data_IF_961123410837
#
_entry.id   IF_961123410837
#
_cell.length_a   1.000
_cell.length_b   1.000
_cell.length_c   1.000
_cell.angle_alpha   90.00
_cell.angle_beta   90.00
_cell.angle_gamma   90.00
#
_symmetry.space_group_name_H-M   'P 1'
#
loop_
_entity.id
_entity.type
_entity.pdbx_description
1 polymer ?
#
# COMPACT_ATOMS: atom_id res chain seq x y z
N UNK A 1 -3.45 -38.00 -12.81
CA UNK A 1 -3.70 -37.30 -10.93
C UNK A 1 -4.93 -36.80 -11.73
N UNK A 2 -6.11 -36.82 -10.73
CA UNK A 2 -7.00 -36.57 -11.24
C UNK A 2 -7.22 -34.78 -11.03
N UNK A 3 -7.36 -34.17 -12.20
CA UNK A 3 -7.76 -32.74 -11.81
C UNK A 3 -8.70 -32.15 -11.03
N UNK A 4 -8.17 -31.37 -10.13
CA UNK A 4 -9.29 -30.39 -9.42
C UNK A 4 -10.13 -29.56 -10.45
N UNK A 5 -11.74 -29.57 -9.87
CA UNK A 5 -12.42 -28.64 -10.78
C UNK A 5 -12.06 -27.46 -10.25
N UNK A 6 -11.87 -26.46 -11.03
CA UNK A 6 -11.76 -25.35 -10.34
C UNK A 6 -12.71 -24.34 -10.28
N UNK A 7 -14.35 -24.79 -10.48
CA UNK A 7 -15.73 -24.42 -10.10
C UNK A 7 -15.76 -24.59 -8.89
N UNK A 8 -15.54 -26.31 -8.86
CA UNK A 8 -15.49 -26.66 -7.08
C UNK A 8 -15.03 -26.13 -6.32
N UNK A 9 -13.55 -26.09 -6.71
CA UNK A 9 -12.49 -25.60 -5.72
C UNK A 9 -12.92 -23.90 -5.28
N UNK A 10 -13.41 -23.25 -5.98
CA UNK A 10 -14.08 -22.01 -5.59
C UNK A 10 -15.69 -21.75 -4.99
N UNK A 11 -16.02 -22.83 -4.91
CA UNK A 11 -17.77 -23.05 -4.74
C UNK A 11 -18.48 -22.28 -5.60
N UNK A 12 -18.43 -22.01 -6.49
CA UNK A 12 -19.11 -21.72 -7.65
C UNK A 12 -20.09 -22.40 -9.02
N UNK A 13 -20.34 -21.93 -8.98
CA UNK A 13 -21.51 -22.43 -10.05
C UNK A 13 -20.70 -22.15 -11.90
N UNK A 14 -20.84 -23.44 -12.23
CA UNK A 14 -19.68 -22.94 -13.85
C UNK A 14 -20.52 -21.73 -14.88
N UNK A 15 -21.62 -21.88 -14.92
CA UNK A 15 -22.47 -20.11 -15.07
C UNK A 15 -21.95 -18.82 -14.06
N UNK A 16 -20.93 -18.98 -13.24
CA UNK A 16 -20.75 -17.27 -12.21
C UNK A 16 -20.39 -16.78 -13.42
N UNK A 17 -20.67 -15.28 -12.99
CA UNK A 17 -20.03 -14.12 -13.62
C UNK A 17 -18.65 -13.95 -12.47
N UNK A 18 -17.95 -13.41 -13.51
CA UNK A 18 -16.79 -12.46 -13.06
C UNK A 18 -16.78 -12.42 -11.65
N UNK A 19 -18.06 -11.78 -11.34
CA UNK A 19 -17.90 -10.96 -10.19
C UNK A 19 -18.13 -12.00 -9.07
N UNK A 20 -18.65 -12.86 -9.12
CA UNK A 20 -18.76 -14.33 -7.89
C UNK A 20 -18.04 -14.60 -7.83
N UNK A 21 -17.06 -15.00 -9.22
CA UNK A 21 -15.81 -15.86 -8.92
C UNK A 21 -15.01 -15.06 -8.17
N UNK A 22 -14.60 -13.57 -8.43
CA UNK A 22 -13.86 -13.23 -7.46
C UNK A 22 -14.40 -12.24 -5.93
N UNK A 23 -15.21 -12.52 -5.55
CA UNK A 23 -15.74 -12.72 -4.22
C UNK A 23 -15.96 -13.97 -3.70
N UNK A 24 -15.96 -15.10 -4.27
CA UNK A 24 -15.76 -16.74 -4.22
C UNK A 24 -14.00 -16.80 -3.91
N UNK A 25 -13.36 -16.05 -4.41
CA UNK A 25 -12.02 -16.58 -4.62
C UNK A 25 -11.46 -15.86 -3.14
N UNK A 26 -11.85 -14.17 -3.19
CA UNK A 26 -11.78 -13.23 -1.70
C UNK A 26 -12.05 -14.09 -0.55
N UNK A 27 -12.99 -14.57 -0.19
CA UNK A 27 -13.93 -15.20 0.32
C UNK A 27 -12.50 -16.74 0.93
N UNK A 28 -12.19 -17.58 0.31
CA UNK A 28 -11.67 -18.65 0.60
C UNK A 28 -9.97 -18.40 0.60
N UNK A 29 -9.70 -16.77 -0.04
CA UNK A 29 -8.18 -16.80 0.32
C UNK A 29 -7.85 -16.86 1.45
N UNK A 30 -9.07 -15.81 2.17
CA UNK A 30 -8.40 -15.38 3.46
C UNK A 30 -8.28 -16.69 4.29
N UNK A 31 -9.48 -17.93 4.11
CA UNK A 31 -9.25 -19.03 4.96
C UNK A 31 -8.42 -19.65 4.39
N UNK A 32 -7.74 -19.98 3.35
CA UNK A 32 -6.52 -20.94 2.11
C UNK A 32 -5.24 -20.55 2.81
N UNK A 33 -5.08 -19.27 3.72
CA UNK A 33 -4.05 -18.36 3.48
C UNK A 33 -3.00 -19.09 3.76
N UNK A 34 -1.45 -19.15 3.76
CA UNK A 34 -0.67 -20.07 4.79
C UNK A 34 -0.35 -19.41 6.21
N UNK A 35 -0.99 -18.19 5.99
CA UNK A 35 -0.50 -17.57 7.76
C UNK A 35 -2.35 -17.92 8.39
N UNK A 36 -2.97 -18.07 7.38
CA UNK A 36 -4.27 -18.53 8.43
C UNK A 36 -4.98 -19.89 8.36
N UNK A 37 -3.54 -20.83 8.23
CA UNK A 37 -3.72 -22.34 8.70
C UNK A 37 -3.81 -23.10 7.28
N UNK A 38 -4.02 -22.44 6.21
CA UNK A 38 -3.83 -22.80 4.48
C UNK A 38 -2.45 -22.93 4.21
N UNK A 39 -2.36 -24.47 3.17
CA UNK A 39 -1.02 -24.92 3.16
C UNK A 39 -1.01 -23.74 1.30
N UNK A 40 0.25 -23.92 1.57
CA UNK A 40 0.86 -23.16 0.09
C UNK A 40 0.52 -23.69 -1.15
N UNK A 41 0.22 -24.74 -0.94
CA UNK A 41 0.06 -25.52 -1.95
C UNK A 41 -1.45 -25.48 -2.35
N UNK A 42 -2.31 -25.04 -1.49
CA UNK A 42 -3.86 -25.21 -1.79
C UNK A 42 -3.87 -24.03 -1.94
N UNK A 43 -3.10 -22.94 -1.40
CA UNK A 43 -3.35 -21.58 -1.91
C UNK A 43 -3.21 -21.57 -3.43
N UNK A 44 -1.71 -21.86 -3.96
CA UNK A 44 -1.33 -21.64 -5.07
C UNK A 44 -2.51 -22.27 -6.37
N UNK A 45 -3.14 -23.45 -5.73
CA UNK A 45 -4.20 -24.22 -6.68
C UNK A 45 -5.42 -23.19 -7.06
N UNK A 46 -5.71 -22.87 -5.54
CA UNK A 46 -6.76 -21.66 -5.35
C UNK A 46 -6.69 -20.29 -6.33
N UNK A 47 -4.88 -19.66 -6.40
CA UNK A 47 -4.75 -18.78 -7.38
C UNK A 47 -5.15 -19.38 -8.66
N UNK A 48 -4.57 -20.19 -8.77
CA UNK A 48 -4.39 -20.90 -10.76
C UNK A 48 -5.53 -21.06 -10.93
N UNK A 49 -7.01 -21.73 -10.37
CA UNK A 49 -8.13 -21.70 -10.58
C UNK A 49 -8.94 -20.33 -10.63
N UNK A 50 -8.65 -19.42 -9.91
CA UNK A 50 -9.19 -17.60 -9.94
C UNK A 50 -8.56 -17.48 -11.04
N UNK A 51 -7.00 -17.42 -11.50
CA UNK A 51 -6.73 -16.79 -12.63
C UNK A 51 -7.18 -17.20 -13.66
N UNK A 52 -7.17 -18.58 -14.01
CA UNK A 52 -7.80 -19.39 -15.25
C UNK A 52 -9.47 -19.16 -15.40
N UNK A 53 -10.24 -19.06 -14.15
CA UNK A 53 -11.98 -18.53 -14.49
C UNK A 53 -12.05 -17.19 -14.53
N UNK A 54 -11.39 -16.28 -13.90
CA UNK A 54 -11.48 -15.28 -14.47
C UNK A 54 -11.18 -14.24 -16.16
N UNK A 55 -10.53 -14.70 -16.43
CA UNK A 55 -10.12 -14.31 -17.83
C UNK A 55 -11.03 -15.35 -19.26
N UNK A 56 -11.89 -14.50 -19.52
CA UNK A 56 -12.68 -15.38 -20.53
C UNK A 56 -11.96 -16.79 -21.42
N UNK A 57 -10.73 -16.27 -21.94
CA UNK A 57 -10.28 -16.74 -22.60
C UNK A 57 -9.72 -18.37 -22.19
N UNK A 58 -9.01 -17.99 -20.87
CA UNK A 58 -8.12 -19.28 -20.23
C UNK A 58 -9.54 -20.02 -20.13
N UNK A 59 -10.91 -19.49 -19.08
CA UNK A 59 -11.96 -20.00 -18.90
C UNK A 59 -12.53 -20.86 -20.02
N UNK A 60 -12.92 -20.63 -21.36
CA UNK A 60 -13.48 -20.86 -22.26
C UNK A 60 -11.97 -21.93 -22.84
N UNK A 61 -10.75 -22.08 -22.50
CA UNK A 61 -9.68 -22.99 -22.74
C UNK A 61 -10.23 -24.27 -21.46
N UNK A 62 -10.63 -23.93 -20.72
CA UNK A 62 -10.46 -24.56 -19.44
C UNK A 62 -11.92 -25.56 -19.59
N UNK A 63 -12.83 -25.27 -19.64
CA UNK A 63 -13.99 -25.25 -19.94
C UNK A 63 -14.49 -26.48 -21.26
N UNK A 64 -13.38 -26.08 -22.23
CA UNK A 64 -12.66 -27.37 -23.48
C UNK A 64 -12.54 -28.67 -23.17
N UNK A 65 -11.57 -28.24 -22.41
CA UNK A 65 -10.85 -29.52 -21.58
C UNK A 65 -11.59 -30.23 -20.75
N UNK A 66 -12.38 -29.64 -19.80
CA UNK A 66 -13.13 -30.37 -19.14
C UNK A 66 -14.13 -31.48 -19.50
N UNK A 67 -14.83 -30.67 -20.79
CA UNK A 67 -15.67 -31.94 -21.73
C UNK A 67 -15.12 -32.79 -22.33
N UNK A 68 -13.72 -32.97 -22.73
CA UNK A 68 -12.89 -34.00 -23.28
C UNK A 68 -12.95 -35.19 -22.43
N UNK A 69 -12.38 -34.35 -20.97
CA UNK A 69 -12.33 -35.79 -20.00
C UNK A 69 -13.45 -36.15 -19.46
N UNK A 70 -14.26 -34.97 -19.08
CA UNK A 70 -16.05 -35.53 -18.74
C UNK A 70 -16.13 -37.03 -19.74
N UNK A 71 -16.54 -36.30 -20.89
CA UNK A 71 -16.47 -37.68 -22.07
C UNK A 71 -15.66 -38.65 -22.01
N UNK A 72 -14.83 -39.14 -21.81
CA UNK A 72 -13.63 -39.93 -21.50
C UNK A 72 -14.23 -40.53 -20.28
N UNK A 73 -14.40 -40.31 -19.45
CA UNK A 73 -14.89 -40.42 -17.99
C UNK A 73 -16.30 -41.06 -17.82
N UNK A 74 -17.05 -40.78 -18.73
CA UNK A 74 -18.67 -41.35 -18.62
C UNK A 74 -18.58 -42.95 -20.01
N UNK A 75 -17.37 -42.79 -20.66
CA UNK A 75 -17.60 -44.43 -21.01
C UNK A 75 -16.74 -45.28 -20.39
N UNK A 76 -15.99 -44.96 -19.00
CA UNK A 76 -15.31 -46.14 -18.16
C UNK A 76 -16.27 -46.33 -17.07
N UNK A 77 -17.47 -45.70 -16.95
CA UNK A 77 -17.95 -46.03 -15.36
C UNK A 77 -19.48 -46.52 -15.58
N UNK A 78 -19.11 -47.71 -16.39
CA UNK A 78 -19.85 -49.29 -16.28
C UNK A 78 -19.18 -50.16 -15.61
N UNK A 79 -18.59 -50.03 -15.24
CA UNK A 79 -17.96 -51.94 -14.63
C UNK A 79 -17.45 -50.75 -12.63
N UNK A 80 -18.24 -51.53 -11.72
CA UNK A 80 -17.88 -52.02 -10.68
C UNK A 80 -18.15 -50.58 -9.36
N UNK A 81 -19.36 -50.47 -8.88
CA UNK A 81 -20.09 -50.11 -7.69
C UNK A 81 -19.41 -50.97 -6.17
N UNK A 82 -18.66 -50.59 -5.71
CA UNK A 82 -18.46 -51.08 -4.04
C UNK A 82 -19.23 -49.66 -2.83
N UNK A 83 -20.08 -50.30 -2.14
CA UNK A 83 -20.75 -49.94 -0.57
C UNK A 83 -20.09 -48.86 0.07
N UNK A 84 -20.75 -47.94 0.68
CA UNK A 84 -20.60 -46.98 1.02
C UNK A 84 -20.20 -46.97 2.62
N UNK A 85 -19.30 -47.72 3.28
CA UNK A 85 -19.34 -47.45 4.68
C UNK A 85 -17.58 -47.59 4.88
N UNK A 86 -17.02 -46.27 5.35
CA UNK A 86 -16.13 -45.81 5.79
C UNK A 86 -16.07 -44.21 6.17
N UNK A 87 -16.63 -43.83 6.21
CA UNK A 87 -16.34 -42.05 5.95
C UNK A 87 -15.85 -41.95 7.92
N UNK A 88 -14.63 -42.42 6.86
CA UNK A 88 -13.40 -41.60 8.21
C UNK A 88 -13.00 -40.11 7.96
N UNK A 89 -13.90 -39.68 9.56
CA UNK A 89 -14.21 -37.81 9.38
C UNK A 89 -12.32 -38.24 9.56
N UNK A 90 -11.59 -37.79 8.82
CA UNK A 90 -10.04 -37.02 9.18
C UNK A 90 -10.23 -35.42 9.17
N UNK A 91 -10.95 -35.67 10.89
CA UNK A 91 -10.22 -34.41 11.20
C UNK A 91 -8.92 -33.94 10.65
N UNK A 92 -8.46 -33.08 10.11
CA UNK A 92 -7.51 -32.50 9.66
C UNK A 92 -6.90 -31.94 11.08
N UNK A 93 -5.98 -33.00 11.61
CA UNK A 93 -5.20 -32.74 13.01
C UNK A 93 -4.61 -31.13 12.08
N UNK A 94 -4.57 -30.30 12.99
CA UNK A 94 -4.30 -28.32 12.72
C UNK A 94 -2.98 -29.10 13.44
N UNK A 95 -1.46 -29.49 12.30
CA UNK A 95 -0.58 -29.38 12.88
C UNK A 95 -0.45 -27.95 13.87
N UNK A 96 -0.43 -28.11 15.24
CA UNK A 96 -0.42 -27.17 16.02
C UNK A 96 1.38 -27.00 15.89
N UNK A 97 2.01 -25.72 15.53
CA UNK A 97 3.18 -25.47 15.12
C UNK A 97 3.52 -24.66 16.22
N UNK A 98 3.13 -24.83 17.64
CA UNK A 98 3.14 -24.19 18.96
C UNK A 98 3.22 -23.46 19.00
N UNK A 99 2.10 -22.38 18.26
CA UNK A 99 1.45 -21.03 18.46
C UNK A 99 0.55 -21.45 19.11
N UNK A 100 0.44 -20.33 20.00
CA UNK A 100 -0.33 -20.34 21.02
C UNK A 100 -1.61 -18.96 20.30
N UNK A 101 -2.92 -19.82 20.26
CA UNK A 101 -4.03 -18.87 19.07
C UNK A 101 -4.73 -17.67 20.40
N UNK A 102 -4.46 -17.82 21.47
CA UNK A 102 -4.63 -16.84 22.93
C UNK A 102 -3.61 -16.13 22.91
N UNK A 103 -2.43 -15.89 23.06
CA UNK A 103 -1.20 -15.39 22.51
C UNK A 103 -1.68 -13.42 21.96
N UNK A 104 -1.34 -13.00 22.96
CA UNK A 104 -1.44 -11.43 22.72
C UNK A 104 -0.16 -11.18 23.10
N UNK A 105 0.59 -10.56 22.23
CA UNK A 105 1.95 -9.88 22.15
C UNK A 105 1.75 -8.72 23.49
N UNK A 106 2.96 -8.44 24.19
CA UNK A 106 2.89 -7.20 24.93
C UNK A 106 3.03 -6.38 24.20
N UNK A 107 2.24 -5.09 24.31
CA UNK A 107 2.36 -3.91 23.95
C UNK A 107 3.75 -3.22 23.88
N UNK A 108 4.23 -2.76 22.19
CA UNK A 108 5.54 -1.99 22.49
C UNK A 108 5.24 -0.61 23.05
N UNK A 109 6.42 -0.74 23.98
CA UNK A 109 6.45 0.68 24.91
C UNK A 109 8.20 1.12 24.34
N UNK A 110 8.52 2.18 23.78
CA UNK A 110 9.29 2.81 23.67
C UNK A 110 9.58 4.60 24.54
N UNK A 111 10.42 4.57 25.24
CA UNK A 111 10.82 5.88 25.80
C UNK A 111 10.97 6.37 24.29
N UNK A 112 10.02 7.94 24.16
CA UNK A 112 10.24 8.53 23.04
C UNK A 112 11.63 9.23 23.19
N UNK A 113 11.77 9.85 24.23
CA UNK A 113 13.29 10.52 24.49
C UNK A 113 13.95 9.72 23.95
N UNK A 114 14.50 8.77 23.90
CA UNK A 114 15.47 7.65 23.33
C UNK A 114 15.26 7.50 21.73
N UNK A 115 14.79 7.86 21.48
CA UNK A 115 14.17 8.04 20.13
C UNK A 115 14.71 9.10 19.20
N UNK A 116 16.08 9.36 18.55
CA UNK A 116 16.94 10.00 18.22
C UNK A 116 16.01 11.35 16.76
N UNK A 117 14.88 10.87 16.27
CA UNK A 117 14.38 11.21 15.36
C UNK A 117 12.94 11.84 16.46
N UNK A 118 12.40 11.55 17.11
CA UNK A 118 11.04 12.15 18.06
C UNK A 118 11.30 13.50 18.43
N UNK A 119 12.34 14.70 18.29
CA UNK A 119 12.16 15.90 17.76
C UNK A 119 11.23 16.46 17.16
N UNK A 120 11.96 15.39 15.72
CA UNK A 120 10.85 15.85 14.57
C UNK A 120 8.92 16.02 14.80
N UNK A 121 8.94 15.19 15.54
CA UNK A 121 7.31 15.05 15.63
C UNK A 121 7.00 16.37 16.40
N UNK A 122 7.00 17.09 17.52
CA UNK A 122 6.81 18.13 18.32
C UNK A 122 7.49 19.46 17.37
N UNK A 123 7.67 19.65 16.64
CA UNK A 123 8.60 20.43 15.60
C UNK A 123 7.50 21.22 14.95
N UNK A 124 7.20 22.59 14.99
CA UNK A 124 5.71 22.89 14.75
C UNK A 124 6.56 23.10 13.16
N UNK A 125 6.33 22.21 12.47
CA UNK A 125 6.15 21.89 10.76
C UNK A 125 5.13 22.40 9.96
N UNK A 126 4.86 22.87 9.14
CA UNK A 126 3.92 23.31 8.26
C UNK A 126 3.90 22.07 6.97
N UNK A 127 2.97 21.12 6.85
CA UNK A 127 3.03 19.97 6.05
C UNK A 127 2.86 20.55 4.57
N UNK A 128 3.94 20.83 3.58
CA UNK A 128 4.02 21.03 2.46
C UNK A 128 3.12 19.94 0.99
N UNK A 129 2.81 20.21 0.31
CA UNK A 129 2.12 19.44 -0.61
C UNK A 129 3.23 19.97 -2.67
N UNK A 130 4.07 18.82 -3.41
CA UNK A 130 4.44 18.82 -3.99
C UNK A 130 3.79 17.72 -5.17
N UNK A 131 4.35 18.45 -6.53
CA UNK A 131 4.53 19.55 -6.55
C UNK A 131 3.82 20.88 -6.36
N UNK A 132 4.18 21.83 -6.13
CA UNK A 132 3.30 23.27 -6.00
C UNK A 132 2.33 23.68 -7.14
N UNK A 133 1.40 23.08 -7.00
CA UNK A 133 0.58 23.81 -7.99
C UNK A 133 0.71 25.65 -8.90
N UNK A 134 1.38 26.23 -9.19
CA UNK A 134 0.62 27.48 -9.85
C UNK A 134 1.96 28.35 -9.18
N UNK A 135 2.14 29.48 -9.52
CA UNK A 135 2.54 30.22 -9.48
C UNK A 135 3.04 30.94 -7.98
N UNK A 136 4.37 30.96 -7.41
CA UNK A 136 4.44 31.75 -5.77
C UNK A 136 3.28 32.75 -5.64
N UNK A 137 3.10 33.47 -4.50
CA UNK A 137 2.03 33.67 -4.16
C UNK A 137 2.79 35.36 -3.72
N UNK A 138 4.04 35.69 -3.87
CA UNK A 138 4.61 36.57 -3.50
C UNK A 138 5.03 36.99 -4.86
N UNK A 139 5.15 36.45 -6.15
CA UNK A 139 5.33 36.74 -6.98
C UNK A 139 4.27 36.92 -8.35
N UNK A 140 3.05 36.54 -7.56
CA UNK A 140 1.57 37.20 -8.11
C UNK A 140 1.25 38.89 -7.33
N UNK A 141 1.75 38.56 -6.01
CA UNK A 141 1.25 40.12 -5.17
C UNK A 141 2.38 40.80 -5.72
N UNK A 142 3.58 40.78 -6.31
CA UNK A 142 4.56 41.65 -6.51
C UNK A 142 4.27 42.31 -8.31
N UNK A 143 4.05 41.31 -8.91
CA UNK A 143 3.80 41.48 -10.22
C UNK A 143 2.20 42.78 -10.04
N UNK A 144 1.41 41.92 -9.72
CA UNK A 144 0.15 43.03 -9.40
C UNK A 144 -0.07 44.44 -8.73
N UNK A 145 1.12 44.47 -7.69
CA UNK A 145 1.05 45.51 -7.21
C UNK A 145 2.07 46.25 -8.03
N UNK A 146 3.22 46.04 -9.01
CA UNK A 146 4.13 46.92 -9.83
C UNK A 146 3.36 47.40 -10.47
N UNK A 147 1.90 46.52 -11.05
CA UNK A 147 1.61 47.00 -12.54
C UNK A 147 0.40 47.75 -11.79
N UNK A 148 0.22 48.02 -10.98
CA UNK A 148 -0.83 48.94 -10.63
C UNK A 148 -0.69 50.19 -10.48
N UNK A 149 0.64 50.11 -9.29
CA UNK A 149 1.69 51.51 -9.78
C UNK A 149 1.93 52.19 -11.00
N UNK A 150 2.45 50.90 -11.55
CA UNK A 150 2.43 51.77 -13.46
C UNK A 150 1.30 51.99 -13.93
N UNK A 151 0.29 51.66 -14.01
CA UNK A 151 -1.14 52.12 -14.36
C UNK A 151 -1.23 53.57 -13.58
N UNK A 152 -1.51 53.24 -12.53
CA UNK A 152 -1.73 54.83 -11.70
C UNK A 152 -1.02 55.58 -12.25
N UNK A 153 0.92 55.46 -12.16
CA UNK A 153 1.51 56.81 -12.94
C UNK A 153 1.41 57.11 -14.53
N UNK A 154 0.78 56.46 -15.28
CA UNK A 154 0.40 57.06 -16.12
C UNK A 154 -0.68 57.95 -16.37
N UNK A 155 -1.75 57.52 -15.21
CA UNK A 155 -2.78 58.55 -15.12
C UNK A 155 -2.47 59.56 -14.43
N UNK A 156 -1.56 59.66 -13.17
CA UNK A 156 -1.32 61.17 -12.68
C UNK A 156 -0.27 61.56 -12.97
N UNK A 157 0.69 61.31 -13.68
CA UNK A 157 1.67 61.97 -14.27
C UNK A 157 1.30 62.97 -15.51
N UNK A 158 1.61 64.17 -15.53
CA UNK A 158 1.49 65.00 -17.00
C UNK A 158 2.12 64.99 -17.88
N UNK A 159 1.82 64.19 -19.06
CA UNK A 159 2.22 63.55 -20.11
C UNK A 159 1.38 64.21 -20.77
N UNK A 160 2.00 65.29 -21.70
CA UNK A 160 1.74 66.47 -22.59
C UNK A 160 1.65 65.56 -24.56
N UNK A 161 3.10 64.74 -24.34
CA UNK A 161 2.93 63.54 -25.40
C UNK A 161 1.70 62.91 -25.57
N UNK A 162 1.17 63.07 -26.66
CA UNK A 162 -0.01 62.54 -26.88
C UNK A 162 0.70 60.79 -27.67
N UNK A 163 1.69 60.57 -28.48
CA UNK A 163 1.83 59.51 -28.87
C UNK A 163 2.54 58.82 -27.96
N UNK A 164 3.72 59.18 -26.86
CA UNK A 164 3.94 58.39 -25.91
C UNK A 164 2.84 57.98 -24.72
N UNK A 165 1.71 58.82 -24.76
CA UNK A 165 0.66 58.37 -23.50
C UNK A 165 0.36 57.02 -24.40
N UNK A 166 -0.09 57.02 -25.94
CA UNK A 166 -0.71 55.97 -26.43
C UNK A 166 0.20 54.35 -26.28
N UNK A 167 1.80 54.86 -26.43
CA UNK A 167 2.48 53.78 -26.46
C UNK A 167 2.31 53.03 -24.75
N UNK A 168 2.21 53.95 -24.09
CA UNK A 168 2.56 53.73 -22.48
C UNK A 168 1.12 52.76 -22.39
N UNK A 169 0.05 53.31 -22.38
CA UNK A 169 -1.21 52.30 -22.68
C UNK A 169 -1.35 50.97 -23.37
N UNK A 170 -0.91 51.04 -24.39
CA UNK A 170 -0.32 49.51 -24.79
C UNK A 170 0.25 48.70 -24.19
N UNK A 171 1.33 49.23 -23.75
CA UNK A 171 2.31 48.41 -22.56
C UNK A 171 2.01 48.33 -21.59
N UNK A 172 0.94 49.16 -20.89
CA UNK A 172 -0.18 48.34 -19.91
C UNK A 172 -1.03 47.37 -20.10
N UNK A 173 -1.86 47.83 -20.99
CA UNK A 173 -2.57 46.76 -21.86
C UNK A 173 -2.16 45.51 -21.60
N UNK A 174 -0.90 45.49 -22.49
CA UNK A 174 -0.09 44.11 -22.95
C UNK A 174 0.14 43.31 -21.66
N UNK A 175 1.29 44.40 -20.39
CA UNK A 175 1.75 43.74 -19.00
C UNK A 175 0.14 43.38 -18.12
N UNK A 176 -0.53 44.12 -18.20
CA UNK A 176 -1.82 43.61 -17.62
C UNK A 176 -2.64 42.30 -18.29
N UNK A 177 -2.34 42.19 -19.04
CA UNK A 177 -3.08 41.05 -20.07
C UNK A 177 -1.86 39.73 -19.38
N UNK A 178 -0.89 40.08 -19.04
CA UNK A 178 0.02 39.14 -18.56
C UNK A 178 -0.08 38.95 -17.00
N UNK A 179 -0.09 40.23 -16.37
CA UNK A 179 -0.32 39.93 -14.97
C UNK A 179 -2.31 39.10 -14.56
N UNK A 180 -2.96 39.05 -15.49
CA UNK A 180 -4.31 38.90 -15.29
C UNK A 180 -4.23 37.41 -15.15
N UNK A 181 -2.91 36.43 -16.78
CA UNK A 181 -2.80 35.35 -16.90
C UNK A 181 -2.53 34.85 -15.80
N UNK A 182 -1.28 35.69 -14.80
CA UNK A 182 -0.29 34.90 -13.45
C UNK A 182 -1.57 34.68 -12.72
N UNK A 183 -2.65 35.96 -12.45
CA UNK A 183 -3.51 35.56 -11.46
C UNK A 183 -4.60 34.90 -11.91
N UNK A 184 -5.04 34.57 -12.80
CA UNK A 184 -5.17 33.58 -13.43
C UNK A 184 -5.37 31.71 -13.01
N UNK A 185 -4.38 31.84 -13.57
CA UNK A 185 -3.32 30.38 -13.32
C UNK A 185 -3.02 30.12 -11.63
N UNK A 186 -3.07 31.00 -10.81
CA UNK A 186 -2.32 31.05 -9.56
C UNK A 186 -4.01 30.60 -8.76
N UNK A 187 -5.56 31.67 -9.03
CA UNK A 187 -6.76 31.24 -8.68
C UNK A 187 -6.77 29.63 -9.10
N UNK A 188 -6.55 29.13 -10.24
CA UNK A 188 -6.91 27.72 -11.01
C UNK A 188 -6.22 27.31 -10.06
N UNK A 189 -4.88 27.15 -9.53
CA UNK A 189 -3.88 26.79 -8.88
C UNK A 189 -4.51 26.36 -7.68
N UNK A 190 -4.74 27.29 -7.11
CA UNK A 190 -5.78 27.56 -5.56
C UNK A 190 -6.82 26.73 -5.44
N UNK A 191 -7.64 26.52 -6.60
CA UNK A 191 -8.56 25.59 -6.54
C UNK A 191 -8.74 24.15 -6.54
N UNK A 192 -7.54 23.93 -7.59
CA UNK A 192 -7.40 21.95 -7.61
C UNK A 192 -6.56 22.17 -6.16
N UNK A 193 -5.65 22.69 -5.79
CA UNK A 193 -5.51 22.97 -4.21
C UNK A 193 -6.33 22.32 -2.85
N UNK A 194 -7.70 22.86 -3.24
CA UNK A 194 -8.55 23.34 -1.98
C UNK A 194 -9.62 21.52 -2.82
N UNK A 195 -9.72 21.58 -4.14
CA UNK A 195 -10.45 20.31 -4.23
C UNK A 195 -9.75 19.22 -4.19
N UNK A 196 -8.52 18.74 -4.11
CA UNK A 196 -6.93 17.74 -3.63
C UNK A 196 -7.19 17.73 -1.91
N UNK A 197 -7.45 18.74 -1.43
CA UNK A 197 -7.63 18.20 -0.25
C UNK A 197 -8.71 18.07 0.54
N UNK A 198 -9.80 18.66 -0.29
CA UNK A 198 -11.37 18.06 -0.01
C UNK A 198 -11.51 16.70 -0.02
N UNK A 199 -10.72 16.11 -1.81
CA UNK A 199 -11.11 14.39 -1.63
C UNK A 199 -9.78 14.22 -0.73
N UNK A 200 -8.86 14.61 -0.33
CA UNK A 200 -7.83 14.06 0.79
C UNK A 200 -8.43 13.99 1.78
N UNK A 201 -9.85 14.56 2.93
CA UNK A 201 -10.38 14.89 4.22
C UNK A 201 -9.57 16.01 4.63
N UNK A 202 -9.07 17.06 3.85
CA UNK A 202 -8.84 18.34 4.36
C UNK A 202 -7.55 18.48 4.94
N UNK A 203 -6.42 17.33 4.06
CA UNK A 203 -5.20 17.32 4.40
C UNK A 203 -4.54 16.79 6.13
N UNK A 204 -5.72 16.64 7.09
CA UNK A 204 -5.84 16.36 8.49
C UNK A 204 -5.70 14.91 8.72
N UNK A 205 -6.71 13.86 7.47
CA UNK A 205 -6.83 12.25 7.32
C UNK A 205 -5.17 12.42 7.25
N UNK A 206 -4.36 11.43 8.10
CA UNK A 206 -3.06 10.63 8.24
C UNK A 206 -3.10 9.59 7.91
N UNK A 207 -4.31 9.09 8.19
CA UNK A 207 -4.43 7.14 7.86
C UNK A 207 -5.91 6.74 7.13
N UNK A 208 -5.21 6.37 5.90
CA UNK A 208 -6.39 6.29 4.56
C UNK A 208 -6.59 4.08 5.17
N UNK A 209 -7.44 3.51 4.17
CA UNK A 209 -8.23 1.95 4.38
C UNK A 209 -8.03 1.39 5.73
N UNK A 210 -8.49 0.41 6.32
CA UNK A 210 -8.63 -0.07 7.49
C UNK A 210 -7.78 -1.37 7.87
N UNK A 211 -7.01 -0.97 8.81
CA UNK A 211 -6.22 -2.51 9.02
C UNK A 211 -7.48 -3.90 9.38
N UNK A 212 -6.46 -5.26 9.11
CA UNK A 212 -7.44 -6.53 8.97
C UNK A 212 -8.74 -6.62 10.35
N UNK A 213 -9.88 -6.43 10.06
CA UNK A 213 -10.83 -6.83 10.59
C UNK A 213 -11.25 -8.38 11.61
N UNK A 214 -10.08 -9.10 11.41
CA UNK A 214 -10.40 -10.51 11.42
C UNK A 214 -9.18 -10.76 12.47
N UNK A 215 -9.82 -11.74 13.35
CA UNK A 215 -8.86 -12.67 14.29
C UNK A 215 -7.19 -12.98 14.22
N UNK A 216 -7.33 -13.34 12.91
CA UNK A 216 -6.39 -13.96 12.66
C UNK A 216 -5.31 -13.30 11.79
N UNK A 217 -5.69 -11.45 11.76
CA UNK A 217 -5.48 -10.35 11.46
C UNK A 217 -4.10 -9.64 12.65
N UNK A 218 -4.21 -10.42 14.03
CA UNK A 218 -3.50 -9.44 14.84
C UNK A 218 -2.76 -9.02 14.55
N UNK A 219 -1.45 -9.88 13.80
CA UNK A 219 -0.07 -8.93 13.28
C UNK A 219 -0.77 -7.29 13.03
N UNK A 220 -1.51 -7.51 11.62
CA UNK A 220 -1.76 -5.98 11.07
C UNK A 220 -2.35 -5.43 11.86
N UNK A 221 -3.55 -5.57 13.12
CA UNK A 221 -3.50 -4.52 14.07
C UNK A 221 -2.61 -4.38 14.72
N UNK A 222 -1.77 -5.19 15.22
CA UNK A 222 -0.27 -4.70 16.50
C UNK A 222 0.23 -3.60 15.52
N UNK A 223 0.72 -3.50 14.15
CA UNK A 223 1.14 -3.12 13.17
C UNK A 223 0.26 -1.28 12.98
N UNK A 224 -1.02 -1.52 12.73
CA UNK A 224 -1.40 -0.01 12.87
C UNK A 224 -1.64 0.75 14.26
N UNK A 225 -1.64 -0.13 15.22
CA UNK A 225 -1.12 0.51 16.25
C UNK A 225 0.08 1.12 16.90
N UNK A 226 0.60 0.48 16.39
CA UNK A 226 2.50 0.73 15.90
C UNK A 226 2.31 2.16 15.32
N UNK A 227 2.25 2.07 13.97
CA UNK A 227 1.79 3.17 13.08
C UNK A 227 1.24 4.27 13.80
N UNK A 228 -0.20 4.32 14.31
CA UNK A 228 -0.88 5.06 15.05
C UNK A 228 0.25 5.93 16.14
N UNK A 229 0.37 5.06 16.69
CA UNK A 229 1.35 5.26 18.21
C UNK A 229 3.08 6.29 17.41
N UNK A 230 3.55 5.90 16.57
CA UNK A 230 4.59 6.32 16.82
C UNK A 230 5.03 7.06 15.11
N UNK A 231 4.47 7.06 14.18
CA UNK A 231 4.22 7.04 12.71
C UNK A 231 3.68 8.35 12.51
N UNK A 232 2.35 8.13 12.92
CA UNK A 232 1.19 9.02 12.64
C UNK A 232 1.31 10.80 13.28
N UNK A 233 2.00 10.86 14.10
CA UNK A 233 2.56 12.09 14.77
C UNK A 233 3.27 12.84 13.62
N UNK A 234 4.62 12.33 12.68
CA UNK A 234 5.29 12.67 12.11
C UNK A 234 4.47 13.52 11.04
N UNK A 235 5.08 15.00 10.98
CA UNK A 235 4.62 15.83 9.85
C UNK A 235 4.57 15.08 8.97
N UNK A 236 3.70 15.39 7.95
CA UNK A 236 4.02 14.69 6.54
C UNK A 236 3.73 13.42 6.30
N UNK A 237 3.62 12.61 7.52
CA UNK A 237 3.48 10.84 7.26
C UNK A 237 2.27 10.77 6.63
N UNK A 238 2.14 9.88 5.91
CA UNK A 238 0.46 9.15 5.38
C UNK A 238 0.26 7.96 5.75
N UNK A 239 -0.32 7.08 5.93
CA UNK A 239 -0.45 5.95 6.42
C UNK A 239 -1.34 4.79 5.63
N UNK A 240 -1.19 3.93 5.05
CA UNK A 240 -2.27 3.05 4.62
C UNK A 240 -2.65 2.05 4.81
N UNK A 241 -3.26 1.42 5.01
CA UNK A 241 -3.54 0.16 5.10
C UNK A 241 -4.48 -0.75 4.12
N UNK A 242 -4.13 -2.27 3.43
CA UNK A 242 -4.11 -2.97 2.70
C UNK A 242 -4.28 -2.64 1.53
N UNK A 243 -3.13 -2.28 1.00
CA UNK A 243 -2.76 -1.77 -0.82
C UNK A 243 -2.32 -3.36 -1.37
N UNK A 244 -3.36 -3.22 -2.37
CA UNK A 244 -3.23 -4.11 -3.42
C UNK A 244 -1.97 -3.86 -4.50
N UNK A 245 -1.49 -4.43 -5.47
CA UNK A 245 -0.26 -4.61 -5.87
C UNK A 245 -1.10 -4.28 -7.79
N UNK A 246 -0.93 -3.34 -8.16
CA UNK A 246 -1.19 -2.91 -9.60
C UNK A 246 -1.74 -4.04 -10.65
N UNK A 247 -2.88 -3.70 -10.50
CA UNK A 247 -3.69 -5.00 -11.56
C UNK A 247 -4.46 -6.04 -10.24
N UNK A 248 -3.74 -6.02 -9.06
CA UNK A 248 -4.30 -7.24 -8.17
C UNK A 248 -5.85 -6.55 -7.41
N UNK A 249 -6.17 -7.50 -6.96
CA UNK A 249 -8.05 -6.80 -6.14
C UNK A 249 -8.01 -7.40 -5.26
N UNK A 250 -6.75 -7.76 -4.12
CA UNK A 250 -6.54 -7.92 -3.05
C UNK A 250 -5.59 -7.18 -2.30
N UNK A 251 -5.70 -6.92 -1.31
CA UNK A 251 -5.04 -6.36 -0.36
C UNK A 251 -3.46 -7.32 -0.02
N UNK A 252 -2.84 -6.65 -0.87
CA UNK A 252 -1.26 -7.90 -1.11
C UNK A 252 -0.12 -7.61 0.18
N UNK A 253 -0.34 -6.23 0.37
CA UNK A 253 0.60 -5.25 1.44
C UNK A 253 -0.48 -4.95 2.57
N UNK A 254 0.06 -5.04 3.87
CA UNK A 254 -0.72 -4.92 4.92
C UNK A 254 -0.68 -3.43 5.02
N UNK A 255 0.07 -2.96 4.85
CA UNK A 255 0.43 -1.15 5.51
C UNK A 255 1.76 -0.75 4.38
N UNK A 256 1.37 0.55 4.21
CA UNK A 256 2.33 1.64 3.89
C UNK A 256 2.77 2.40 4.18
N UNK A 257 3.37 3.21 4.33
CA UNK A 257 4.15 4.80 5.06
C UNK A 257 4.44 5.67 3.96
N UNK A 258 4.50 6.85 3.66
CA UNK A 258 4.43 8.04 2.58
C UNK A 258 5.13 8.83 3.23
N UNK A 259 6.29 9.36 3.15
CA UNK A 259 6.48 10.32 3.96
C UNK A 259 7.61 11.73 2.85
N UNK A 260 7.53 12.54 2.50
CA UNK A 260 8.42 12.92 1.62
C UNK A 260 8.09 12.55 -0.08
N UNK A 261 9.36 11.78 -0.29
CA UNK A 261 9.87 10.98 -1.63
C UNK A 261 10.53 9.31 -0.99
N UNK A 262 9.89 8.89 0.15
CA UNK A 262 10.24 7.97 1.09
C UNK A 262 8.51 6.87 1.36
N UNK A 263 8.74 5.63 0.32
CA UNK A 263 7.52 4.57 1.04
C UNK A 263 8.00 3.95 1.27
N UNK A 264 7.48 2.92 2.62
CA UNK A 264 7.83 1.74 3.27
C UNK A 264 6.68 1.07 3.12
N UNK A 265 6.84 0.01 2.37
CA UNK A 265 5.94 -1.25 2.66
C UNK A 265 6.05 -2.00 3.56
N UNK A 266 5.32 -2.52 4.43
CA UNK A 266 5.02 -3.22 5.72
C UNK A 266 4.07 -4.48 5.36
N UNK A 267 4.70 -6.08 5.75
CA UNK A 267 4.32 -6.80 5.44
C UNK A 267 4.45 -7.55 7.00
N UNK A 268 3.07 -7.91 8.12
CA UNK A 268 3.14 -8.82 9.57
C UNK A 268 2.61 -9.72 9.84
N UNK A 269 3.48 -10.39 10.52
CA UNK A 269 3.81 -11.85 10.76
C UNK A 269 3.73 -12.12 12.23
N UNK A 270 2.72 -13.05 11.98
CA UNK A 270 3.08 -13.82 13.71
C UNK A 270 3.70 -14.88 13.84
N UNK A 271 4.53 -14.93 14.01
CA UNK A 271 6.01 -15.53 14.12
C UNK A 271 6.20 -16.81 15.78
N UNK A 272 6.82 -17.59 15.22
CA UNK A 272 7.27 -18.56 16.77
C UNK A 272 8.79 -17.46 17.39
N UNK A 273 8.48 -17.23 18.35
CA UNK A 273 10.07 -16.45 19.01
C UNK A 273 11.05 -17.40 18.59
N UNK A 274 11.52 -16.44 18.22
CA UNK A 274 13.75 -17.19 17.94
C UNK A 274 14.43 -15.63 17.12
N UNK A 275 15.53 -16.06 16.44
CA UNK A 275 16.46 -14.95 16.08
C UNK A 275 15.97 -15.20 14.30
N UNK A 276 15.69 -14.44 13.95
CA UNK A 276 15.26 -14.18 12.29
C UNK A 276 16.14 -12.87 11.59
N UNK A 277 16.99 -14.05 10.15
CA UNK A 277 17.50 -13.24 9.09
C UNK A 277 17.28 -13.03 8.13
N UNK A 278 17.72 -12.51 7.07
CA UNK A 278 17.57 -13.08 5.72
C UNK A 278 19.01 -12.88 4.51
N UNK A 279 18.78 -14.01 3.92
CA UNK A 279 19.91 -13.86 3.07
C UNK A 279 20.10 -12.99 1.85
N UNK A 280 21.16 -13.11 0.90
CA UNK A 280 21.25 -12.22 -0.28
C UNK A 280 20.18 -12.11 -1.33
N UNK A 281 19.59 -13.25 -1.04
CA UNK A 281 18.70 -13.61 -2.42
C UNK A 281 17.28 -13.18 -1.57
N UNK A 282 16.81 -13.02 -0.36
CA UNK A 282 15.66 -12.63 0.57
C UNK A 282 15.02 -13.76 0.89
N UNK A 283 15.74 -14.85 0.60
CA UNK A 283 15.05 -16.39 1.59
C UNK A 283 14.94 -15.89 3.71
N UNK A 284 14.04 -15.81 4.27
CA UNK A 284 14.54 -15.94 5.84
C UNK A 284 14.70 -17.39 6.38
N UNK A 285 15.52 -17.10 7.35
CA UNK A 285 16.08 -18.18 8.31
C UNK A 285 15.30 -17.65 9.74
N UNK A 286 15.55 -18.76 10.53
CA UNK A 286 15.27 -19.07 11.62
C UNK A 286 15.95 -19.37 12.80
N UNK A 287 16.76 -19.42 13.63
CA UNK A 287 17.56 -19.74 14.39
C UNK A 287 18.81 -20.13 14.00
N UNK A 288 19.41 -19.85 12.39
CA UNK A 288 20.10 -20.57 11.24
C UNK A 288 20.15 -21.35 10.52
N UNK A 289 18.23 -21.42 11.02
CA UNK A 289 17.72 -22.76 9.86
C UNK A 289 17.04 -21.75 8.40
N UNK A 290 16.32 -22.29 7.79
CA UNK A 290 15.67 -21.84 6.50
C UNK A 290 14.34 -21.99 7.05
N UNK A 291 13.82 -21.01 7.19
CA UNK A 291 12.41 -20.94 7.55
C UNK A 291 11.66 -21.00 6.94
N UNK A 292 10.28 -22.14 6.67
CA UNK A 292 9.59 -22.57 5.71
C UNK A 292 8.01 -22.04 5.82
N UNK A 293 7.91 -20.86 6.70
CA UNK A 293 6.74 -20.36 7.49
C UNK A 293 6.01 -19.57 6.65
N UNK A 294 6.29 -19.30 5.33
CA UNK A 294 5.40 -18.95 4.47
C UNK A 294 6.36 -18.14 3.33
N UNK A 295 4.97 -17.65 1.83
CA UNK A 295 5.99 -17.26 1.17
C UNK A 295 5.72 -15.64 0.90
N UNK A 296 7.29 -15.54 1.20
CA UNK A 296 7.19 -13.60 1.69
C UNK A 296 7.31 -13.04 0.08
N UNK A 297 6.17 -11.68 -0.52
CA UNK A 297 5.90 -11.77 -1.88
C UNK A 297 6.56 -10.07 -1.60
N UNK A 298 6.39 -9.53 -0.24
CA UNK A 298 7.04 -7.84 -0.25
C UNK A 298 8.47 -7.79 -0.64
N UNK A 299 9.36 -8.37 -1.22
CA UNK A 299 10.01 -7.71 -2.16
C UNK A 299 9.82 -7.75 -3.70
N UNK A 300 9.24 -8.78 -3.82
CA UNK A 300 8.93 -8.27 -4.88
C UNK A 300 7.35 -7.28 -5.40
N UNK A 301 6.53 -6.84 -4.44
CA UNK A 301 6.07 -5.61 -3.94
C UNK A 301 6.49 -4.74 -4.35
N UNK A 302 7.86 -4.54 -3.38
CA UNK A 302 9.11 -3.10 -3.35
C UNK A 302 9.29 -3.31 -4.80
N UNK A 303 9.80 -3.92 -5.93
CA UNK A 303 10.24 -3.51 -6.76
C UNK A 303 9.16 -2.99 -7.45
N UNK A 304 7.91 -3.74 -7.82
CA UNK A 304 6.65 -2.99 -8.47
C UNK A 304 6.27 -1.82 -8.32
N UNK A 305 6.40 -1.65 -6.63
CA UNK A 305 5.97 -0.06 -6.47
C UNK A 305 7.43 1.07 -6.83
N UNK A 306 8.70 1.02 -7.02
CA UNK A 306 9.72 1.30 -7.06
C UNK A 306 9.33 1.76 -8.81
N UNK A 307 8.77 0.81 -9.56
CA UNK A 307 8.75 0.85 -10.89
C UNK A 307 7.40 2.30 -11.19
N UNK A 308 6.51 2.31 -10.20
CA UNK A 308 5.32 3.07 -10.00
C UNK A 308 5.35 3.95 -9.93
N UNK A 309 6.72 4.04 -8.88
CA UNK A 309 6.33 5.40 -8.17
C UNK A 309 8.15 6.52 -8.52
N UNK A 310 8.70 6.47 -9.73
CA UNK A 310 9.59 6.88 -10.24
C UNK A 310 9.93 8.13 -9.47
N UNK A 311 11.21 7.65 -8.54
CA UNK A 311 11.73 9.12 -7.85
C UNK A 311 11.30 9.08 -6.08
N UNK A 312 10.52 8.28 -6.14
CA UNK A 312 9.82 7.84 -4.58
C UNK A 312 10.93 6.89 -4.24
N UNK A 313 11.78 7.05 -3.24
CA UNK A 313 12.54 5.70 -2.75
C UNK A 313 11.69 4.36 -1.96
N UNK A 314 11.97 3.65 -2.34
CA UNK A 314 10.67 2.60 -1.70
C UNK A 314 11.52 1.59 -0.94
N UNK A 315 11.66 0.96 0.57
CA UNK A 315 11.57 0.20 1.18
C UNK A 315 10.27 -0.86 1.97
N UNK A 316 10.84 -2.00 1.52
CA UNK A 316 10.05 -3.28 2.44
C UNK A 316 10.47 -3.37 3.87
N UNK A 317 9.82 -3.57 4.53
CA UNK A 317 9.48 -3.79 6.13
C UNK A 317 8.77 -5.36 6.24
N UNK A 318 9.35 -6.33 6.94
CA UNK A 318 8.80 -7.71 6.98
C UNK A 318 8.73 -7.47 8.80
N UNK A 319 7.59 -7.29 9.20
CA UNK A 319 7.47 -7.04 11.03
C UNK A 319 6.85 -8.20 11.15
N UNK A 320 7.59 -8.88 12.71
CA UNK A 320 7.42 -10.20 12.90
C UNK A 320 7.40 -9.90 14.79
N UNK A 321 6.00 -10.55 15.12
CA UNK A 321 5.67 -10.74 16.29
C UNK A 321 5.41 -11.69 16.83
N UNK A 322 5.76 -12.14 17.85
CA UNK A 322 6.06 -13.43 18.17
C UNK A 322 4.34 -14.13 18.63
N UNK A 323 4.15 -15.41 18.13
CA UNK A 323 2.73 -15.88 18.23
C UNK A 323 2.68 -16.75 19.79
N UNK A 324 3.38 -17.02 20.34
CA UNK A 324 3.45 -17.09 21.93
C UNK A 324 4.68 -16.41 22.95
N UNK A 325 4.59 -17.05 24.10
CA UNK A 325 5.20 -16.34 24.75
C UNK A 325 6.82 -16.62 24.43
N UNK A 326 8.13 -15.21 24.75
CA UNK A 326 9.09 -15.45 24.11
C UNK A 326 9.65 -14.24 23.26
N UNK A 327 11.01 -14.03 22.53
CA UNK A 327 11.08 -12.89 21.74
C UNK A 327 11.36 -13.19 20.61
N UNK A 328 11.18 -11.75 19.96
CA UNK A 328 11.59 -11.68 18.33
C UNK A 328 13.04 -11.01 17.92
N UNK A 329 13.99 -11.80 17.65
CA UNK A 329 15.55 -10.91 17.69
C UNK A 329 15.44 -10.74 16.23
N UNK A 330 16.22 -9.61 15.40
CA UNK A 330 16.50 -9.75 14.00
C UNK A 330 18.30 -9.36 13.92
N UNK A 331 18.63 -10.31 13.09
CA UNK A 331 19.86 -9.66 12.63
C UNK A 331 20.00 -8.75 11.64
N UNK A 332 21.08 -7.93 11.39
CA UNK A 332 21.25 -7.05 10.78
C UNK A 332 21.40 -7.54 9.22
N UNK A 333 20.55 -7.09 8.17
CA UNK A 333 20.42 -7.74 6.89
C UNK A 333 21.36 -7.28 6.42
N UNK A 334 21.91 -8.24 5.11
CA UNK A 334 22.26 -7.66 3.81
C UNK A 334 21.77 -6.73 3.49
N UNK A 335 21.62 -6.34 2.00
CA UNK A 335 21.41 -5.33 1.57
C UNK A 335 19.74 -5.92 1.06
N UNK A 336 18.61 -6.71 1.38
CA UNK A 336 17.49 -6.80 0.96
C UNK A 336 16.45 -5.93 0.56
N UNK A 337 15.81 -5.63 0.07
CA UNK A 337 14.36 -5.45 -0.43
C UNK A 337 13.60 -5.46 1.05
N UNK A 338 12.96 -6.45 1.87
CA UNK A 338 12.53 -6.35 3.05
C UNK A 338 12.98 -6.94 4.33
N UNK A 339 13.67 -6.65 4.53
CA UNK A 339 13.97 -7.27 6.15
C UNK A 339 13.64 -8.00 7.16
N UNK A 340 13.47 -8.75 7.46
CA UNK A 340 12.31 -8.79 8.82
C UNK A 340 13.31 -8.16 9.76
N UNK A 341 12.09 -7.79 10.64
CA UNK A 341 12.39 -6.44 11.75
C UNK A 341 11.20 -7.16 12.83
N UNK A 342 11.85 -6.73 14.15
CA UNK A 342 11.41 -6.48 15.56
C UNK A 342 10.24 -5.22 15.35
N UNK A 343 9.24 -4.82 15.99
CA UNK A 343 8.84 -3.40 15.93
C UNK A 343 9.20 -2.67 16.72
N UNK A 344 10.70 -2.83 17.38
CA UNK A 344 11.28 -1.93 18.17
C UNK A 344 11.99 -1.28 17.22
N UNK A 345 12.91 -2.47 16.51
CA UNK A 345 13.60 -2.07 15.50
C UNK A 345 13.21 -1.48 14.46
N UNK A 346 12.03 -1.65 13.90
CA UNK A 346 11.15 -0.70 12.55
C UNK A 346 11.05 0.44 13.55
N UNK A 347 10.36 0.97 14.66
CA UNK A 347 10.53 2.28 14.85
C UNK A 347 11.45 3.10 14.59
N UNK A 348 12.53 2.27 15.21
CA UNK A 348 14.22 3.45 15.65
C UNK A 348 14.39 3.47 13.93
N UNK A 349 14.61 2.12 13.11
CA UNK A 349 15.34 2.18 12.08
C UNK A 349 14.62 3.10 10.82
N UNK A 350 13.46 2.67 10.81
CA UNK A 350 12.25 3.42 9.73
C UNK A 350 11.63 4.37 10.07
N UNK A 351 11.53 4.65 11.50
CA UNK A 351 11.47 6.01 12.10
C UNK A 351 12.20 6.97 11.67
N UNK A 352 13.55 7.07 11.70
CA UNK A 352 14.79 7.71 11.58
C UNK A 352 14.49 8.11 10.28
N UNK A 353 14.76 6.97 9.18
CA UNK A 353 14.79 7.40 7.89
C UNK A 353 13.37 7.69 7.55
N UNK A 354 12.04 7.61 8.00
CA UNK A 354 11.42 8.92 7.44
C UNK A 354 11.36 10.02 8.24
N UNK A 355 11.66 10.22 9.41
CA UNK A 355 12.01 11.59 10.04
C UNK A 355 13.28 12.50 9.25
N UNK A 356 14.14 11.66 8.34
CA UNK A 356 15.34 12.82 8.05
C UNK A 356 14.37 13.56 6.41
N UNK A 357 13.38 12.80 6.14
CA UNK A 357 12.76 13.79 4.96
C UNK A 357 11.98 14.94 5.63
N UNK A 358 11.78 16.14 4.54
CA UNK A 358 11.25 16.59 5.34
C UNK A 358 9.53 16.50 4.72
N UNK A 359 8.89 17.67 5.73
CA UNK A 359 7.46 17.59 5.97
C UNK A 359 6.52 17.68 4.31
N UNK A 360 6.91 17.04 3.66
CA UNK A 360 6.18 17.65 2.47
C UNK A 360 5.93 15.85 2.25
N UNK A 361 4.34 16.23 1.16
CA UNK A 361 3.68 15.03 0.55
C UNK A 361 3.58 15.68 -1.47
N UNK A 362 4.37 14.42 -1.61
CA UNK A 362 4.11 14.03 -3.17
C UNK A 362 2.61 13.58 -3.60
N UNK A 363 2.16 14.63 -4.21
CA UNK A 363 0.76 14.54 -4.83
C UNK A 363 0.26 13.55 -5.66
N UNK A 364 1.60 13.02 -6.34
CA UNK A 364 1.56 12.16 -7.83
C UNK A 364 1.42 10.67 -6.70
N UNK A 365 2.51 10.51 -6.13
CA UNK A 365 2.84 9.29 -5.12
C UNK A 365 1.80 9.16 -4.14
N UNK A 366 1.25 10.15 -3.21
CA UNK A 366 0.37 10.05 -2.54
C UNK A 366 -1.39 9.38 -3.42
N UNK A 367 -1.62 10.05 -4.36
CA UNK A 367 -2.94 9.62 -5.27
C UNK A 367 -2.47 7.72 -5.57
N UNK A 368 -1.34 7.68 -6.47
CA UNK A 368 -1.19 6.54 -6.79
C UNK A 368 -1.35 5.12 -5.94
N UNK A 369 -0.80 6.00 -4.09
CA UNK A 369 -0.79 5.22 -3.41
C UNK A 369 -1.84 4.95 -2.61
N UNK A 370 -2.90 6.03 -3.00
CA UNK A 370 -4.00 5.76 -2.65
C UNK A 370 -5.50 4.86 -3.38
N UNK A 371 -4.59 5.29 -4.55
CA UNK A 371 -5.63 4.43 -5.77
C UNK A 371 -5.39 3.00 -5.39
N UNK A 372 -4.36 2.31 -5.10
CA UNK A 372 -4.30 0.88 -4.42
C UNK A 372 -4.52 0.36 -3.45
N UNK A 373 -5.35 1.64 -2.10
CA UNK A 373 -5.47 1.15 -1.34
C UNK A 373 -7.58 0.19 -1.49
N UNK A 374 -7.44 -1.11 -1.02
CA UNK A 374 -8.61 -1.82 -1.12
C UNK A 374 -9.60 -1.47 -0.02
N UNK A 375 -10.98 -1.29 -0.42
CA UNK A 375 -11.97 -0.67 0.16
C UNK A 375 -12.94 -1.84 0.51
#
# INVERSE_FOLDING_TARGET
>A
VGGVDYYELLGVDRGASTADIKSAYRSLAKVMHPDGGGTAGTFHLLREAYETLVDPALRAAYDRSGERTSAARSARRTKTRPDPATRVQRTARRRDLGADPDFVPPRLRLDRDQLPWWPAVGAPQRVRYVPSIGPAREVVLAASGAWLVFAVLIVVLPIDAVPLLVVLWVVAAATGLLVFRLVREFVRARLADRAFLAETGGGELVVFGVPGKEQDELGERLTARLLAEYVAPLPGARIFHGLAWPGSVFADIDHAVLRGHRLVLIESKMWLPGHYTADELGGVWRNGHPFRGGAIRLPEGVEVYRELLPGIEVRGALLVYPSRAGEITTGEPPDVAAPPMSPERFVREIGEWLADEPPVVDRDAFRTVLDLVVT
#
